data_IF_094296742213
#
_entry.id   IF_094296742213
#
_cell.length_a   1.000
_cell.length_b   1.000
_cell.length_c   1.000
_cell.angle_alpha   90.00
_cell.angle_beta   90.00
_cell.angle_gamma   90.00
#
_symmetry.space_group_name_H-M   'P 1'
#
loop_
_entity.id
_entity.type
_entity.pdbx_description
1 polymer ?
#
# COMPACT_ATOMS: atom_id res chain seq x y z
N UNK A 1 -3.46 -2.03 10.96
CA UNK A 1 -3.80 -2.40 10.11
C UNK A 1 -1.93 -2.12 9.14
N UNK A 2 -1.97 -2.87 8.26
CA UNK A 2 -1.06 -2.56 7.23
C UNK A 2 -1.13 -3.49 5.64
N UNK A 3 -0.82 -3.34 5.04
CA UNK A 3 -0.61 -3.83 3.43
C UNK A 3 1.03 -4.82 3.63
N UNK A 4 0.53 -6.20 3.24
CA UNK A 4 1.88 -6.84 3.11
C UNK A 4 1.94 -7.64 1.72
N UNK A 5 2.87 -8.03 1.27
CA UNK A 5 3.27 -9.22 0.25
C UNK A 5 3.45 -10.51 0.71
N UNK A 6 2.59 -10.93 0.21
CA UNK A 6 2.26 -12.38 -0.26
C UNK A 6 2.32 -13.52 -1.37
N UNK A 7 3.81 -14.00 -1.31
CA UNK A 7 4.44 -14.94 -2.50
C UNK A 7 3.00 -16.29 -2.38
N UNK A 8 2.71 -16.82 -3.49
CA UNK A 8 2.14 -17.95 -3.54
C UNK A 8 2.33 -18.36 -5.12
N UNK A 9 3.19 -19.11 -5.08
CA UNK A 9 4.08 -20.16 -6.30
C UNK A 9 4.25 -18.85 -7.13
N UNK A 10 4.41 -18.80 -8.06
CA UNK A 10 5.09 -17.59 -9.04
C UNK A 10 4.63 -16.30 -9.02
N UNK A 11 3.38 -16.44 -8.39
CA UNK A 11 2.57 -14.96 -8.42
C UNK A 11 2.97 -14.23 -6.59
N UNK A 12 3.27 -13.14 -7.13
CA UNK A 12 3.07 -12.12 -5.16
C UNK A 12 1.81 -11.09 -5.51
N UNK A 13 0.86 -11.11 -4.05
CA UNK A 13 -0.46 -10.94 -3.73
C UNK A 13 -0.11 -9.79 -2.66
N UNK A 14 -0.84 -8.23 -3.42
CA UNK A 14 -1.03 -7.81 -1.87
C UNK A 14 -2.15 -7.81 -0.85
N UNK A 15 -2.23 -7.93 0.39
CA UNK A 15 -2.77 -8.05 1.53
C UNK A 15 -3.14 -7.41 2.52
N UNK A 16 -4.09 -6.84 2.65
CA UNK A 16 -4.66 -5.81 4.07
C UNK A 16 -4.91 -6.56 5.26
N UNK A 17 -4.06 -7.01 6.09
CA UNK A 17 -3.81 -7.54 7.46
C UNK A 17 -4.10 -6.41 8.29
N UNK A 18 -4.89 -7.43 9.61
CA UNK A 18 -5.14 -6.52 10.68
C UNK A 18 -3.98 -7.34 12.01
N UNK A 19 -3.52 -6.25 12.97
CA UNK A 19 -3.42 -6.92 14.27
C UNK A 19 -4.42 -6.62 14.82
N UNK A 20 -4.65 -8.06 16.11
CA UNK A 20 -6.03 -8.15 17.10
C UNK A 20 -5.33 -8.92 18.14
N UNK A 21 -5.76 -9.07 19.44
CA UNK A 21 -5.50 -9.52 20.49
C UNK A 21 -6.33 -10.76 20.72
N UNK A 22 -5.87 -11.85 20.86
CA UNK A 22 -6.33 -12.81 21.50
C UNK A 22 -5.55 -13.80 22.60
N UNK A 23 -6.50 -14.32 23.66
CA UNK A 23 -5.81 -15.17 24.64
C UNK A 23 -4.31 -14.15 25.39
N UNK A 24 -4.50 -12.84 24.99
CA UNK A 24 -3.31 -12.63 25.78
C UNK A 24 -2.31 -12.12 24.28
N UNK A 25 -2.30 -12.97 23.18
CA UNK A 25 -0.97 -12.90 22.56
C UNK A 25 -1.67 -12.04 21.01
N UNK A 26 -0.90 -10.97 20.25
CA UNK A 26 -1.28 -10.59 19.10
C UNK A 26 -1.47 -11.31 18.31
N UNK A 27 -1.83 -11.47 17.47
CA UNK A 27 -2.20 -12.60 16.23
C UNK A 27 -2.40 -11.50 14.97
N UNK A 28 -2.50 -11.85 13.63
CA UNK A 28 -2.82 -11.18 12.41
C UNK A 28 -3.74 -11.99 11.85
N UNK A 29 -4.93 -11.07 11.49
CA UNK A 29 -5.37 -11.61 10.38
C UNK A 29 -6.06 -11.11 8.96
N UNK A 30 -5.75 -11.65 7.97
CA UNK A 30 -5.90 -11.35 6.48
C UNK A 30 -7.22 -10.87 6.58
N UNK A 31 -7.83 -9.32 6.06
CA UNK A 31 -8.79 -8.85 5.98
C UNK A 31 -9.50 -8.91 4.79
N UNK A 32 -8.42 -8.78 3.47
CA UNK A 32 -8.78 -9.07 2.41
C UNK A 32 -7.52 -9.34 1.26
N UNK A 33 -7.16 -9.19 0.08
CA UNK A 33 -6.55 -10.17 -0.59
C UNK A 33 -6.74 -8.59 -1.78
N UNK A 34 -6.17 -7.70 -2.11
CA UNK A 34 -6.68 -6.29 -2.96
C UNK A 34 -5.97 -6.53 -4.21
N UNK A 35 -5.05 -8.13 -4.87
CA UNK A 35 -4.45 -8.78 -5.79
C UNK A 35 -3.21 -8.79 -6.18
N UNK A 36 -3.03 -9.13 -7.11
CA UNK A 36 -1.20 -9.57 -7.83
C UNK A 36 -1.04 -8.48 -7.97
N UNK A 37 0.41 -8.53 -7.61
CA UNK A 37 1.12 -7.62 -8.01
C UNK A 37 1.84 -6.72 -8.96
N UNK A 38 2.00 -7.65 -9.98
CA UNK A 38 2.23 -7.29 -11.14
C UNK A 38 0.90 -6.58 -12.07
N UNK A 39 -0.12 -7.45 -11.72
CA UNK A 39 -1.47 -6.85 -12.18
C UNK A 39 -2.05 -5.54 -11.92
N UNK A 40 -1.51 -5.21 -11.10
CA UNK A 40 -1.79 -3.70 -9.78
C UNK A 40 -1.05 -2.97 -10.37
N UNK A 41 -0.06 -3.28 -10.28
CA UNK A 41 1.49 -1.95 -11.08
C UNK A 41 0.80 -1.75 -12.90
N UNK A 42 0.29 -2.77 -13.55
CA UNK A 42 0.59 -2.74 -15.04
C UNK A 42 -0.61 -1.94 -15.09
N UNK A 43 -1.49 -1.60 -14.02
CA UNK A 43 -2.86 -0.53 -14.20
C UNK A 43 -2.86 0.62 -13.24
N UNK A 44 -1.40 0.82 -12.85
CA UNK A 44 -1.34 1.89 -11.63
C UNK A 44 -2.36 2.34 -10.42
N UNK A 45 -2.87 0.44 -10.40
CA UNK A 45 -4.08 0.33 -9.13
C UNK A 45 -2.83 0.33 -7.90
N UNK A 46 -2.18 0.16 -7.38
CA UNK A 46 -1.30 0.70 -5.98
C UNK A 46 -1.28 2.23 -6.05
N UNK A 47 -0.69 2.94 -6.82
CA UNK A 47 -1.45 4.47 -7.07
C UNK A 47 -2.66 5.00 -6.39
N UNK A 48 -3.24 4.33 -7.63
CA UNK A 48 -5.07 4.84 -7.02
C UNK A 48 -5.47 4.31 -5.84
N UNK A 49 -5.11 3.05 -4.81
CA UNK A 49 -4.99 2.62 -3.87
C UNK A 49 -5.02 3.88 -2.81
N UNK A 50 -3.44 4.21 -3.18
CA UNK A 50 -2.70 5.27 -2.18
C UNK A 50 -3.58 6.93 -2.37
N UNK A 51 -4.04 6.74 -3.41
CA UNK A 51 -4.57 8.31 -3.53
C UNK A 51 -5.78 8.25 -2.94
N UNK A 52 -6.83 7.02 -3.02
CA UNK A 52 -8.47 6.97 -2.73
C UNK A 52 -8.22 6.79 -1.11
N UNK A 53 -7.19 6.60 -0.42
CA UNK A 53 -6.82 5.88 0.92
C UNK A 53 -6.32 7.45 1.73
N UNK A 54 -5.35 8.51 0.85
CA UNK A 54 -5.09 9.42 1.14
C UNK A 54 -5.66 10.81 1.59
N UNK A 55 -6.95 10.75 1.22
CA UNK A 55 -8.64 11.40 1.05
C UNK A 55 -8.79 11.39 2.51
N UNK A 56 -8.42 10.64 3.05
CA UNK A 56 -8.63 10.13 4.76
C UNK A 56 -7.87 10.22 5.59
N UNK A 57 -6.24 10.83 4.93
CA UNK A 57 -5.32 10.87 6.18
C UNK A 57 -5.50 12.11 6.79
N UNK A 58 -5.12 12.86 8.17
CA UNK A 58 -5.24 14.02 8.34
C UNK A 58 -3.45 14.44 8.39
N UNK A 59 -2.81 13.87 8.22
CA UNK A 59 -1.05 13.62 7.71
C UNK A 59 -0.92 13.90 6.48
N UNK A 60 -1.35 13.21 5.90
CA UNK A 60 -0.73 13.03 4.42
C UNK A 60 -0.74 14.25 3.78
N UNK A 61 -0.52 15.12 3.44
CA UNK A 61 -0.75 15.88 2.11
C UNK A 61 -0.56 14.97 0.65
N UNK A 62 -1.68 15.11 0.12
CA UNK A 62 -1.18 13.97 -1.29
C UNK A 62 -1.23 15.27 -2.47
N UNK A 63 -0.15 16.07 -3.28
CA UNK A 63 -0.11 16.85 -4.09
C UNK A 63 -0.95 15.88 -5.59
N UNK A 64 -1.95 16.16 -5.57
CA UNK A 64 -2.33 15.36 -7.11
C UNK A 64 -1.79 15.95 -8.31
N UNK A 65 -0.81 15.04 -8.28
CA UNK A 65 -0.29 15.15 -9.83
C UNK A 65 -0.18 13.84 -10.45
N UNK A 66 -1.28 13.14 -10.98
CA UNK A 66 -1.40 12.45 -11.59
C UNK A 66 -2.96 12.38 -12.34
N UNK A 67 -3.19 13.42 -13.03
CA UNK A 67 -3.98 13.69 -14.12
C UNK A 67 -3.41 14.59 -15.11
N UNK A 68 -2.06 14.88 -15.08
CA UNK A 68 -1.48 15.22 -15.98
C UNK A 68 -0.16 14.78 -16.60
N UNK A 69 0.17 13.42 -16.42
CA UNK A 69 1.08 12.69 -17.01
C UNK A 69 2.74 13.47 -16.81
N UNK A 70 2.82 14.25 -15.64
CA UNK A 70 4.36 14.60 -15.20
C UNK A 70 4.73 15.03 -13.50
N UNK A 71 5.53 14.02 -13.49
CA UNK A 71 6.17 14.32 -12.13
C UNK A 71 7.24 14.30 -12.10
N UNK A 72 7.87 15.86 -12.03
CA UNK A 72 9.06 16.27 -11.78
C UNK A 72 9.75 15.63 -10.26
N UNK A 73 10.14 14.26 -10.05
CA UNK A 73 10.87 14.16 -8.83
C UNK A 73 10.78 15.00 -7.70
N UNK A 74 10.01 15.55 -6.89
CA UNK A 74 10.47 15.96 -5.63
C UNK A 74 10.88 14.70 -4.70
N UNK A 75 12.35 14.91 -4.66
CA UNK A 75 13.49 14.94 -3.82
C UNK A 75 13.40 13.66 -2.89
N UNK A 76 14.55 12.91 -3.47
CA UNK A 76 14.81 11.70 -2.62
C UNK A 76 14.51 11.98 -0.80
N UNK A 77 13.93 11.36 -0.30
CA UNK A 77 13.50 11.31 1.45
C UNK A 77 14.10 9.83 1.78
N UNK A 78 15.34 9.54 1.83
CA UNK A 78 15.73 7.98 2.55
C UNK A 78 14.78 8.39 3.77
N UNK A 79 13.85 7.17 4.05
CA UNK A 79 12.94 6.88 5.45
C UNK A 79 13.42 5.80 5.49
N UNK A 80 14.83 5.93 6.56
CA UNK A 80 15.51 4.52 6.80
C UNK A 80 16.89 4.93 7.07
N UNK A 81 18.03 4.22 7.89
CA UNK A 81 18.84 4.56 8.51
C UNK A 81 19.71 4.76 7.43
N UNK A 82 20.09 6.12 6.94
CA UNK A 82 20.89 6.15 6.02
C UNK A 82 21.46 7.98 5.84
#
# INVERSE_FOLDING_TARGET
MFVRAKRVGKYTYLQLVENYREGGKVRQRVLCTLGRLDKLEEKGGVDAIILSLAKFAEGVQVEEAYREGDISALGDRVVGPG
#
